data_IF_318872273611
#
_entry.id   IF_318872273611
#
_cell.length_a   1.000
_cell.length_b   1.000
_cell.length_c   1.000
_cell.angle_alpha   90.00
_cell.angle_beta   90.00
_cell.angle_gamma   90.00
#
_symmetry.space_group_name_H-M   'P 1'
#
loop_
_entity.id
_entity.type
_entity.pdbx_description
1 polymer ?
#
# COMPACT_ATOMS: atom_id res chain seq x y z
N UNK A 1 -31.12 -49.90 -50.49
CA UNK A 1 -31.11 -49.49 -52.06
C UNK A 1 -32.62 -49.40 -51.91
N UNK A 2 -32.68 -48.68 -52.66
CA UNK A 2 -32.85 -48.54 -54.23
C UNK A 2 -34.85 -48.94 -54.39
N UNK A 3 -36.19 -48.12 -54.58
CA UNK A 3 -36.10 -47.19 -55.10
C UNK A 3 -37.72 -47.00 -55.67
N UNK A 4 -38.29 -45.95 -55.71
CA UNK A 4 -39.62 -45.54 -56.67
C UNK A 4 -40.83 -46.00 -55.92
N UNK A 5 -42.44 -45.27 -56.07
CA UNK A 5 -42.60 -44.06 -56.65
C UNK A 5 -43.83 -43.97 -56.33
N UNK A 6 -44.45 -43.01 -55.83
CA UNK A 6 -45.72 -42.65 -56.45
C UNK A 6 -45.73 -41.28 -56.97
N UNK A 7 -46.05 -41.13 -58.39
CA UNK A 7 -45.63 -39.51 -58.87
C UNK A 7 -47.47 -39.66 -59.46
N UNK A 8 -47.71 -38.13 -59.48
CA UNK A 8 -48.72 -37.63 -60.57
C UNK A 8 -50.04 -38.23 -59.97
N UNK A 9 -50.83 -36.64 -60.09
CA UNK A 9 -51.79 -36.53 -60.65
C UNK A 9 -52.32 -34.90 -60.32
N UNK A 10 -52.20 -33.49 -61.46
CA UNK A 10 -52.37 -33.96 -62.69
C UNK A 10 -54.12 -33.39 -62.99
N UNK A 11 -54.11 -32.20 -63.08
CA UNK A 11 -54.69 -31.72 -63.98
C UNK A 11 -55.81 -30.37 -64.02
N UNK A 12 -56.30 -29.48 -64.75
CA UNK A 12 -56.85 -28.61 -64.68
C UNK A 12 -56.15 -26.85 -64.70
N UNK A 13 -55.52 -26.67 -65.94
CA UNK A 13 -56.23 -25.87 -66.74
C UNK A 13 -56.81 -24.62 -66.37
N UNK A 14 -56.42 -23.54 -67.01
CA UNK A 14 -57.03 -22.49 -67.59
C UNK A 14 -56.83 -20.99 -67.58
N UNK A 15 -56.06 -20.79 -68.78
CA UNK A 15 -56.70 -19.45 -69.40
C UNK A 15 -55.50 -18.51 -69.02
N UNK A 16 -54.94 -17.29 -69.95
CA UNK A 16 -53.72 -16.99 -70.72
C UNK A 16 -53.47 -15.45 -69.59
N UNK A 17 -52.44 -14.68 -70.26
CA UNK A 17 -52.02 -13.41 -70.20
C UNK A 17 -51.63 -12.88 -68.88
N UNK A 18 -50.61 -12.67 -68.59
CA UNK A 18 -49.87 -11.20 -69.14
C UNK A 18 -48.18 -11.81 -69.12
N UNK A 19 -48.06 -11.06 -69.69
CA UNK A 19 -46.07 -10.45 -69.92
C UNK A 19 -45.83 -9.96 -68.68
N UNK A 20 -44.63 -10.05 -68.16
CA UNK A 20 -43.63 -9.24 -67.10
C UNK A 20 -42.38 -10.02 -67.10
N UNK A 21 -41.59 -9.03 -68.31
CA UNK A 21 -40.65 -7.88 -67.79
C UNK A 21 -39.47 -8.53 -66.69
N UNK A 22 -38.25 -8.69 -67.30
CA UNK A 22 -37.00 -8.94 -66.30
C UNK A 22 -37.09 -7.77 -65.53
N UNK A 23 -37.61 -8.22 -64.17
CA UNK A 23 -36.61 -7.46 -63.01
C UNK A 23 -36.04 -7.87 -62.12
N UNK A 24 -34.70 -7.98 -62.51
CA UNK A 24 -33.89 -8.54 -61.25
C UNK A 24 -34.09 -7.49 -60.03
N UNK A 25 -34.84 -8.26 -59.16
CA UNK A 25 -35.35 -7.64 -57.99
C UNK A 25 -33.69 -7.98 -57.21
N UNK A 26 -33.02 -6.68 -56.96
CA UNK A 26 -32.19 -5.96 -56.43
C UNK A 26 -33.02 -6.32 -54.84
N UNK A 27 -32.64 -7.30 -53.91
CA UNK A 27 -32.64 -7.13 -52.56
C UNK A 27 -32.50 -5.75 -51.84
N UNK A 28 -33.32 -4.50 -51.90
CA UNK A 28 -32.50 -3.47 -51.29
C UNK A 28 -32.20 -3.74 -49.70
N UNK A 29 -30.41 -3.08 -49.92
CA UNK A 29 -29.79 -3.19 -48.67
C UNK A 29 -29.93 -2.02 -47.64
N UNK A 30 -31.43 -2.02 -47.07
CA UNK A 30 -31.57 -0.84 -46.27
C UNK A 30 -31.71 -1.60 -44.70
N UNK A 31 -31.53 -3.06 -44.74
CA UNK A 31 -31.72 -3.59 -43.10
C UNK A 31 -30.05 -3.87 -42.68
N UNK A 32 -29.04 -4.15 -44.04
CA UNK A 32 -27.69 -4.18 -43.28
C UNK A 32 -26.81 -2.43 -43.07
N UNK A 33 -27.46 -1.75 -43.37
CA UNK A 33 -26.93 -0.13 -43.29
C UNK A 33 -27.53 0.12 -41.79
N UNK A 34 -28.56 -0.60 -41.47
CA UNK A 34 -28.91 0.27 -39.83
C UNK A 34 -28.42 -0.32 -38.89
N UNK A 35 -28.35 -2.13 -39.22
CA UNK A 35 -27.21 -2.86 -38.33
C UNK A 35 -25.67 -2.72 -37.77
N UNK A 36 -25.20 -2.34 -38.81
CA UNK A 36 -23.64 -1.63 -39.11
C UNK A 36 -23.99 -0.31 -38.75
N UNK A 37 -24.25 0.44 -38.77
CA UNK A 37 -24.85 1.92 -38.01
C UNK A 37 -25.01 1.90 -36.59
N UNK A 38 -25.58 0.64 -36.20
CA UNK A 38 -26.16 0.12 -34.26
C UNK A 38 -24.63 0.01 -34.19
N UNK A 39 -24.03 -0.98 -34.53
CA UNK A 39 -22.90 -1.33 -34.07
C UNK A 39 -21.76 -0.48 -34.15
N UNK A 40 -21.41 -0.15 -35.22
CA UNK A 40 -20.80 1.50 -35.18
C UNK A 40 -20.75 2.10 -33.72
N UNK A 41 -21.96 3.04 -33.49
CA UNK A 41 -22.48 3.70 -32.51
C UNK A 41 -21.96 2.55 -31.12
N UNK A 42 -22.11 1.87 -30.85
CA UNK A 42 -22.06 0.80 -29.94
C UNK A 42 -20.88 0.50 -29.84
N UNK A 43 -19.69 0.39 -30.68
CA UNK A 43 -18.37 -0.09 -30.63
C UNK A 43 -17.67 1.37 -29.88
N UNK A 44 -18.29 2.53 -30.87
CA UNK A 44 -17.87 4.18 -30.39
C UNK A 44 -18.05 4.35 -28.68
N UNK A 45 -19.34 4.29 -28.09
CA UNK A 45 -20.10 4.20 -26.67
C UNK A 45 -19.01 3.65 -25.77
N UNK A 46 -19.05 2.10 -26.48
CA UNK A 46 -17.55 1.07 -25.55
C UNK A 46 -16.28 2.23 -25.45
N UNK A 47 -15.75 2.40 -26.48
CA UNK A 47 -14.52 3.15 -26.69
C UNK A 47 -14.30 4.33 -25.75
N UNK A 48 -15.84 5.44 -25.77
CA UNK A 48 -16.02 6.09 -24.74
C UNK A 48 -15.81 5.70 -23.05
N UNK A 49 -16.85 4.70 -22.92
CA UNK A 49 -16.67 4.21 -21.83
C UNK A 49 -15.71 3.37 -21.19
N UNK A 50 -14.64 3.01 -22.35
CA UNK A 50 -13.65 2.10 -22.01
C UNK A 50 -12.20 3.18 -21.44
N UNK A 51 -12.49 4.97 -21.94
CA UNK A 51 -11.74 5.94 -21.67
C UNK A 51 -11.94 6.64 -20.77
N UNK A 52 -13.15 6.75 -20.28
CA UNK A 52 -13.54 6.71 -19.06
C UNK A 52 -13.27 6.16 -17.84
N UNK A 53 -13.35 4.67 -18.19
CA UNK A 53 -12.95 4.04 -16.65
C UNK A 53 -11.33 3.69 -16.85
N UNK A 54 -10.44 3.96 -17.90
CA UNK A 54 -8.79 4.37 -17.73
C UNK A 54 -8.74 5.48 -17.36
N UNK A 55 -9.14 6.61 -18.28
CA UNK A 55 -8.98 7.62 -17.08
C UNK A 55 -9.22 7.73 -16.00
N UNK A 56 -10.14 7.45 -15.21
CA UNK A 56 -10.18 7.53 -14.18
C UNK A 56 -9.57 6.62 -13.52
N UNK A 57 -9.10 5.25 -13.86
CA UNK A 57 -8.12 4.15 -13.05
C UNK A 57 -6.61 5.06 -13.09
N UNK A 58 -6.12 5.59 -14.01
CA UNK A 58 -4.53 6.33 -13.97
C UNK A 58 -4.73 7.65 -12.77
N UNK A 59 -5.42 7.92 -12.37
CA UNK A 59 -5.71 9.30 -11.58
C UNK A 59 -5.98 8.21 -10.23
N UNK A 60 -6.72 7.20 -9.97
CA UNK A 60 -6.14 6.54 -8.77
C UNK A 60 -5.34 5.83 -8.57
N UNK A 61 -4.69 5.04 -9.82
CA UNK A 61 -2.74 4.60 -9.22
C UNK A 61 -2.40 5.68 -9.35
N UNK A 62 -1.91 7.12 -9.50
CA UNK A 62 -1.52 8.21 -9.02
C UNK A 62 -1.16 7.97 -7.61
N UNK A 63 -2.39 8.40 -7.20
CA UNK A 63 -2.70 8.28 -5.51
C UNK A 63 -2.24 7.07 -5.17
N UNK A 64 -2.54 5.96 -5.35
CA UNK A 64 -2.66 5.02 -4.62
C UNK A 64 -0.83 4.78 -4.53
N UNK A 65 -0.49 5.00 -5.40
CA UNK A 65 1.19 4.96 -5.07
C UNK A 65 1.53 5.44 -4.55
N UNK A 66 1.54 6.92 -4.65
CA UNK A 66 2.29 8.01 -3.27
C UNK A 66 1.78 7.50 -1.96
N UNK A 67 0.64 7.13 -1.81
CA UNK A 67 0.24 6.48 -0.93
C UNK A 67 1.01 5.66 -0.34
N UNK A 68 1.46 4.31 -1.12
CA UNK A 68 2.16 3.41 -0.71
C UNK A 68 3.29 3.61 -0.45
N UNK A 69 3.94 4.69 -1.35
CA UNK A 69 5.77 4.63 -0.75
C UNK A 69 5.50 5.76 0.27
N UNK A 70 4.54 6.55 0.63
CA UNK A 70 4.77 7.25 1.82
C UNK A 70 4.46 6.10 2.88
N UNK A 71 3.87 5.37 2.86
CA UNK A 71 3.19 4.20 3.94
C UNK A 71 4.68 3.74 3.91
N UNK A 72 5.41 2.87 3.40
CA UNK A 72 6.68 2.30 3.14
C UNK A 72 7.99 3.15 3.57
N UNK A 73 7.78 4.60 3.23
CA UNK A 73 8.96 5.40 3.89
C UNK A 73 8.49 5.65 5.58
N UNK A 74 7.30 5.73 5.87
CA UNK A 74 7.01 5.81 7.23
C UNK A 74 7.19 4.03 8.13
N UNK A 75 7.02 3.27 7.76
CA UNK A 75 7.33 1.73 8.07
C UNK A 75 9.16 2.14 8.29
N UNK A 76 9.64 2.21 7.01
CA UNK A 76 11.21 2.46 7.76
C UNK A 76 11.85 3.60 8.01
N UNK A 77 11.34 4.41 8.15
CA UNK A 77 11.73 5.55 9.29
C UNK A 77 11.30 4.57 10.90
N UNK A 78 10.37 4.42 10.98
CA UNK A 78 9.87 3.43 12.02
C UNK A 78 10.80 2.18 12.80
N UNK A 79 11.33 1.66 11.38
CA UNK A 79 12.31 0.43 11.82
C UNK A 79 13.89 1.57 12.16
N UNK A 80 14.46 2.22 11.55
CA UNK A 80 15.36 3.14 12.02
C UNK A 80 15.75 3.61 13.13
N UNK A 81 14.22 4.39 13.69
CA UNK A 81 14.24 4.82 15.13
C UNK A 81 14.69 3.43 16.22
N UNK A 82 13.77 2.57 16.23
CA UNK A 82 13.99 1.08 16.94
C UNK A 82 15.37 0.50 16.60
N UNK A 83 15.87 0.53 15.69
CA UNK A 83 17.40 -0.08 15.54
C UNK A 83 18.70 1.55 16.27
N UNK A 84 18.15 2.38 15.90
CA UNK A 84 18.77 3.35 16.94
C UNK A 84 18.70 3.83 18.05
N UNK A 85 17.96 3.31 18.34
CA UNK A 85 17.57 3.39 20.26
C UNK A 85 18.15 2.48 20.61
N UNK A 86 17.53 1.09 20.02
CA UNK A 86 18.46 -0.26 20.49
C UNK A 86 20.37 0.16 20.47
N UNK A 87 20.97 0.54 19.47
CA UNK A 87 22.74 1.12 19.59
C UNK A 87 22.65 2.13 20.54
N UNK A 88 21.63 3.17 20.93
CA UNK A 88 22.16 4.33 21.71
C UNK A 88 22.14 3.75 23.05
N UNK A 89 20.76 2.89 24.03
CA UNK A 89 20.94 1.85 24.58
C UNK A 89 21.88 0.84 25.08
N UNK A 90 23.01 0.18 24.43
CA UNK A 90 23.83 -0.87 23.84
C UNK A 90 25.32 0.66 24.33
N UNK A 91 25.44 1.34 23.49
CA UNK A 91 26.44 2.39 23.53
C UNK A 91 26.64 3.50 25.09
N UNK A 92 25.46 3.57 25.58
CA UNK A 92 25.40 3.95 27.03
C UNK A 92 26.26 3.10 28.18
N UNK A 93 25.41 1.68 28.07
CA UNK A 93 25.75 0.80 28.63
C UNK A 93 27.63 0.45 28.08
N UNK A 94 28.23 0.52 26.51
CA UNK A 94 29.61 0.12 27.20
C UNK A 94 30.19 1.40 27.50
N UNK A 95 29.49 3.13 27.30
CA UNK A 95 29.92 4.20 27.62
C UNK A 95 30.83 3.85 29.03
N UNK A 96 29.41 3.38 29.87
CA UNK A 96 29.49 3.50 31.53
C UNK A 96 30.28 2.44 32.37
N UNK A 97 29.85 1.19 31.63
CA UNK A 97 30.36 -0.10 31.90
C UNK A 97 32.02 -0.58 31.64
N UNK A 98 32.13 -0.33 30.45
CA UNK A 98 33.45 -0.57 30.08
C UNK A 98 34.60 0.75 29.99
N UNK A 99 34.05 1.90 30.84
CA UNK A 99 34.54 3.01 30.77
C UNK A 99 35.35 3.69 29.48
N UNK A 100 34.67 3.22 28.38
CA UNK A 100 35.08 3.66 27.19
C UNK A 100 34.32 5.20 27.08
N UNK A 101 35.21 5.94 27.13
CA UNK A 101 34.99 7.39 26.70
C UNK A 101 34.42 7.73 25.17
N UNK A 102 34.82 6.83 24.41
CA UNK A 102 34.10 7.69 22.91
C UNK A 102 33.12 7.28 22.48
N UNK A 103 32.16 5.81 23.51
CA UNK A 103 31.21 5.81 23.61
C UNK A 103 30.24 7.24 23.99
N UNK A 104 30.95 8.17 25.26
CA UNK A 104 29.49 8.81 25.44
C UNK A 104 29.62 10.26 24.60
N UNK A 105 30.54 10.40 23.47
CA UNK A 105 30.77 11.04 22.52
C UNK A 105 29.53 10.96 21.53
N UNK A 106 29.29 9.49 20.81
CA UNK A 106 28.19 8.55 20.29
C UNK A 106 26.27 9.20 20.42
N UNK A 107 26.58 9.18 22.18
CA UNK A 107 25.22 9.24 22.49
C UNK A 107 24.39 10.35 21.85
N UNK A 108 24.71 11.13 22.25
CA UNK A 108 24.06 12.78 21.85
C UNK A 108 24.03 12.97 20.34
N UNK A 109 24.50 11.92 19.58
CA UNK A 109 24.55 11.98 17.86
C UNK A 109 23.37 11.05 17.41
N UNK A 110 22.97 9.78 18.11
CA UNK A 110 22.06 8.91 18.11
C UNK A 110 20.45 9.68 18.36
N UNK A 111 20.51 10.27 19.61
CA UNK A 111 19.38 11.51 19.85
C UNK A 111 19.09 12.35 19.44
N UNK A 112 20.29 12.94 17.97
CA UNK A 112 19.98 13.91 17.46
C UNK A 112 18.81 13.07 15.80
N UNK A 113 19.62 12.33 15.56
CA UNK A 113 19.19 11.01 14.41
C UNK A 113 17.67 10.70 14.52
N UNK A 114 17.57 10.10 15.31
CA UNK A 114 16.20 9.81 16.32
C UNK A 114 15.45 10.88 16.54
N UNK A 115 15.48 12.32 16.74
CA UNK A 115 14.84 13.51 16.75
C UNK A 115 14.73 13.87 15.23
N UNK A 116 15.49 13.52 14.50
CA UNK A 116 15.11 13.76 12.86
C UNK A 116 14.25 13.31 12.07
N UNK A 117 14.73 11.80 12.43
CA UNK A 117 13.57 10.91 12.08
C UNK A 117 11.96 10.86 12.37
N UNK A 118 11.70 11.16 13.32
CA UNK A 118 11.11 11.99 14.10
C UNK A 118 10.08 13.32 13.48
N UNK A 119 10.81 13.97 13.70
CA UNK A 119 10.37 15.11 12.53
C UNK A 119 9.96 15.04 10.97
N UNK A 120 10.60 13.69 10.45
CA UNK A 120 10.75 13.39 9.33
C UNK A 120 9.06 12.14 8.92
N UNK A 121 9.03 11.66 10.37
CA UNK A 121 7.74 10.95 9.92
C UNK A 121 6.13 12.22 10.56
N UNK A 122 6.75 12.88 11.57
CA UNK A 122 5.34 14.26 11.33
C UNK A 122 5.19 14.74 10.39
N UNK A 123 6.32 15.45 9.86
CA UNK A 123 6.30 16.24 7.98
C UNK A 123 5.31 15.04 7.47
N UNK A 124 5.45 13.52 6.85
CA UNK A 124 4.51 12.58 6.70
C UNK A 124 3.43 12.65 6.94
N UNK A 125 2.65 12.76 7.96
CA UNK A 125 1.61 12.14 8.82
C UNK A 125 0.38 13.01 8.20
N UNK A 126 -0.25 12.87 7.76
CA UNK A 126 -1.39 12.98 7.04
C UNK A 126 -3.10 13.08 7.68
N UNK A 127 -3.28 12.63 8.98
CA UNK A 127 -4.18 12.32 9.74
C UNK A 127 -3.84 12.89 11.08
N UNK A 128 -4.44 12.98 11.81
CA UNK A 128 -4.88 13.19 13.43
C UNK A 128 -4.08 11.47 14.00
N UNK A 129 -4.56 10.72 13.73
CA UNK A 129 -4.60 9.95 14.35
C UNK A 129 -2.74 9.27 14.32
N UNK A 130 -2.07 9.25 12.47
CA UNK A 130 -1.02 9.17 12.55
C UNK A 130 0.02 10.29 13.72
N UNK A 131 -0.37 11.59 13.71
CA UNK A 131 0.38 12.29 14.37
C UNK A 131 0.06 11.93 16.23
N UNK A 132 -0.99 11.67 16.38
CA UNK A 132 -0.87 11.04 17.66
C UNK A 132 -0.12 9.84 18.07
N UNK A 133 -0.02 8.68 17.13
CA UNK A 133 1.05 7.76 17.49
C UNK A 133 2.08 7.81 17.61
N UNK A 134 2.57 9.17 16.46
CA UNK A 134 3.94 9.51 16.23
C UNK A 134 4.26 10.22 17.59
N UNK A 135 3.46 11.47 18.13
CA UNK A 135 3.60 12.03 19.45
C UNK A 135 3.94 11.02 20.53
N UNK A 136 2.80 10.11 20.63
CA UNK A 136 3.03 9.06 21.47
C UNK A 136 4.76 8.29 21.81
N UNK A 137 4.86 7.60 20.58
CA UNK A 137 6.30 7.04 20.07
C UNK A 137 7.32 7.56 20.61
N UNK A 138 7.20 9.18 20.14
CA UNK A 138 8.22 9.77 20.69
C UNK A 138 8.20 10.21 22.34
N UNK A 139 7.57 10.68 22.69
CA UNK A 139 7.09 10.24 24.00
C UNK A 139 7.69 8.82 24.89
N UNK A 140 7.45 7.70 24.37
CA UNK A 140 8.07 6.80 25.18
C UNK A 140 9.63 6.57 24.79
N UNK A 141 10.32 7.10 23.32
CA UNK A 141 11.33 7.49 23.68
C UNK A 141 11.93 8.51 24.56
N UNK A 142 11.45 9.46 24.71
CA UNK A 142 12.08 10.63 25.80
C UNK A 142 11.69 10.04 27.21
N UNK A 143 10.74 9.15 27.58
CA UNK A 143 10.99 8.44 28.78
C UNK A 143 11.65 7.58 29.14
N UNK A 144 12.52 6.71 28.06
CA UNK A 144 13.79 6.16 28.28
C UNK A 144 15.26 6.62 27.92
N UNK A 145 15.17 8.16 27.45
CA UNK A 145 16.22 8.72 27.81
C UNK A 145 16.34 8.91 29.04
N UNK A 146 15.11 9.34 29.64
CA UNK A 146 15.01 10.23 30.96
C UNK A 146 15.95 9.00 32.14
N UNK A 147 14.78 7.55 31.64
CA UNK A 147 15.31 6.88 32.32
C UNK A 147 17.21 5.87 32.13
N UNK A 148 18.01 5.78 30.94
CA UNK A 148 18.98 6.06 30.84
C UNK A 148 19.63 6.74 31.22
N UNK A 149 19.75 8.57 31.49
CA UNK A 149 20.05 9.16 32.25
C UNK A 149 20.26 8.87 33.82
N UNK A 150 18.87 8.78 34.39
CA UNK A 150 18.57 8.63 35.67
C UNK A 150 19.59 7.43 36.10
N UNK A 151 19.50 6.38 35.51
CA UNK A 151 20.31 4.63 35.76
C UNK A 151 21.44 5.22 35.99
N UNK A 152 22.53 5.49 34.31
CA UNK A 152 23.95 5.48 33.89
C UNK A 152 24.21 7.03 35.30
N UNK A 153 23.86 7.66 35.46
CA UNK A 153 24.35 9.09 36.27
C UNK A 153 24.73 8.79 37.35
N UNK A 154 24.67 7.52 37.83
CA UNK A 154 25.33 7.18 38.94
C UNK A 154 26.61 5.52 38.73
N UNK A 155 28.00 6.12 38.82
CA UNK A 155 28.68 5.00 38.42
C UNK A 155 28.73 3.94 39.37
N UNK A 156 28.29 3.75 40.51
CA UNK A 156 28.35 2.89 40.79
C UNK A 156 27.15 1.88 40.94
N UNK A 157 25.91 2.81 40.37
CA UNK A 157 24.72 1.84 40.05
C UNK A 157 25.07 1.32 38.61
N UNK A 158 25.42 2.24 37.70
CA UNK A 158 25.62 1.20 36.22
C UNK A 158 26.65 0.19 36.66
N UNK A 159 27.65 0.03 37.25
CA UNK A 159 28.89 -0.97 37.03
C UNK A 159 27.57 -2.03 37.30
N UNK A 160 27.46 -1.93 38.70
CA UNK A 160 27.01 -2.58 39.73
C UNK A 160 24.96 -3.64 38.31
N UNK A 161 24.39 -2.91 37.97
CA UNK A 161 23.62 -3.45 37.58
C UNK A 161 23.91 -3.64 35.74
N UNK A 162 24.98 -2.69 34.87
CA UNK A 162 25.06 -3.39 33.60
C UNK A 162 26.23 -4.71 33.79
N UNK A 163 26.77 -5.21 34.75
CA UNK A 163 27.61 -6.89 35.31
C UNK A 163 26.04 -7.35 35.56
N UNK A 164 24.78 -6.75 35.63
CA UNK A 164 23.58 -7.99 36.36
C UNK A 164 22.71 -7.96 34.49
N UNK A 165 23.04 -6.91 34.12
CA UNK A 165 21.82 -6.49 32.83
C UNK A 165 22.26 -6.73 31.09
N UNK A 166 23.06 -7.25 31.13
CA UNK A 166 24.22 -7.20 29.71
C UNK A 166 23.82 -8.73 30.09
N UNK A 167 23.47 -9.25 31.10
CA UNK A 167 23.32 -10.65 31.10
C UNK A 167 21.18 -11.16 30.88
N UNK A 168 20.83 -10.62 31.16
CA UNK A 168 19.28 -10.25 31.83
C UNK A 168 18.54 -9.56 30.57
N UNK A 169 17.72 -10.63 29.58
CA UNK A 169 16.98 -9.62 28.40
C UNK A 169 15.32 -9.38 29.33
N UNK A 170 15.06 -9.66 30.20
CA UNK A 170 14.09 -8.80 31.46
C UNK A 170 14.40 -7.55 31.51
N UNK A 171 15.24 -6.89 31.72
CA UNK A 171 15.53 -5.34 32.07
C UNK A 171 15.64 -4.87 30.84
N UNK A 172 16.20 -5.19 29.62
CA UNK A 172 16.06 -4.45 28.74
C UNK A 172 14.39 -4.49 28.00
N UNK A 173 13.77 -5.51 28.19
CA UNK A 173 12.26 -5.30 27.84
C UNK A 173 11.25 -4.72 28.65
N UNK A 174 11.91 -4.72 29.74
CA UNK A 174 10.95 -3.99 31.03
C UNK A 174 11.57 -2.07 30.16
N UNK A 175 12.61 -1.85 30.15
CA UNK A 175 13.12 -0.87 29.22
C UNK A 175 12.21 -0.27 28.40
N UNK A 176 12.29 -0.97 27.30
CA UNK A 176 11.54 -0.69 25.99
C UNK A 176 10.33 -0.44 25.88
N UNK A 177 9.77 -1.73 26.65
CA UNK A 177 8.48 -2.09 26.57
C UNK A 177 7.22 -0.88 26.28
N UNK A 178 7.38 -0.05 26.71
CA UNK A 178 6.52 0.88 26.57
C UNK A 178 6.78 1.55 25.27
N UNK A 179 8.18 1.70 24.82
CA UNK A 179 8.13 2.29 23.62
C UNK A 179 8.15 1.32 22.31
N UNK A 180 8.10 -0.65 22.55
CA UNK A 180 7.83 -1.35 21.52
C UNK A 180 6.26 -1.42 21.47
N UNK A 181 5.72 -1.50 22.83
CA UNK A 181 4.23 -1.32 22.31
C UNK A 181 3.49 -0.08 21.92
N UNK A 182 3.88 1.02 21.49
CA UNK A 182 3.71 1.82 20.85
C UNK A 182 4.02 2.08 18.99
N UNK A 183 5.05 1.41 18.92
CA UNK A 183 5.89 0.84 17.96
C UNK A 183 5.13 0.03 17.47
N UNK A 184 4.27 -1.44 17.69
CA UNK A 184 3.30 -2.01 17.12
C UNK A 184 2.25 -1.63 17.01
N UNK A 185 1.90 -0.98 17.89
CA UNK A 185 0.50 0.41 17.79
C UNK A 185 0.99 0.85 16.24
N UNK A 186 1.88 1.88 16.08
CA UNK A 186 2.08 2.81 14.74
C UNK A 186 1.95 2.18 13.63
N UNK A 187 3.13 0.91 13.56
CA UNK A 187 2.82 -0.61 12.59
C UNK A 187 1.88 -0.48 12.41
N UNK A 188 1.19 -1.22 13.03
CA UNK A 188 -0.40 -1.84 12.72
C UNK A 188 -1.50 -0.55 12.11
N UNK A 189 -1.39 0.69 12.33
CA UNK A 189 -2.03 1.49 12.27
C UNK A 189 -1.92 2.33 11.03
N UNK A 190 -0.52 1.69 10.14
CA UNK A 190 0.10 1.87 8.74
C UNK A 190 -0.44 0.98 7.73
N UNK A 191 -0.27 -0.65 9.13
CA UNK A 191 -0.77 -1.75 7.86
C UNK A 191 -2.09 -1.30 7.65
N UNK A 192 -2.91 -1.39 7.97
CA UNK A 192 -4.76 -0.96 8.06
C UNK A 192 -5.06 0.58 7.27
N UNK A 193 -4.43 0.53 6.56
CA UNK A 193 -4.49 1.84 5.72
C UNK A 193 -4.25 1.30 4.21
#
# INVERSE_FOLDING_TARGET
>A
MDILVNLTQNYGSFGPFIRYNLGMSFFSPKSLKNLIFRHEVAILFLVAVMGLIGGVSAFFWQQNSAESVRINTMFYLTEQIRGELYAQIQEMIRARVLEDSHALETYPEYSRSISERFNELRRRSISRKEDLAIQELNLAYREIQGDMNNIFSNPYIADRLARIQILNPTFAQQMVGKFENRYHSFKSLLRNK
#
